data_IF_854618888041
#
_entry.id   IF_854618888041
#
_cell.length_a   1.000
_cell.length_b   1.000
_cell.length_c   1.000
_cell.angle_alpha   90.00
_cell.angle_beta   90.00
_cell.angle_gamma   90.00
#
_symmetry.space_group_name_H-M   'P 1'
#
loop_
_entity.id
_entity.type
_entity.pdbx_description
1 polymer ?
#
# COMPACT_ATOMS: atom_id res chain seq x y z
N UNK A 1 15.48 -66.95 -19.10
CA UNK A 1 16.30 -67.55 -17.62
C UNK A 1 15.85 -66.81 -15.86
N UNK A 2 15.68 -67.61 -15.28
CA UNK A 2 15.53 -66.99 -14.12
C UNK A 2 16.92 -66.58 -13.82
N UNK A 3 17.14 -65.67 -12.58
CA UNK A 3 18.75 -65.60 -11.89
C UNK A 3 18.21 -65.26 -11.14
N UNK A 4 19.34 -66.20 -10.15
CA UNK A 4 19.16 -66.37 -8.36
C UNK A 4 18.99 -64.44 -7.79
N UNK A 5 18.34 -64.54 -7.05
CA UNK A 5 18.68 -63.34 -6.27
C UNK A 5 19.28 -63.88 -4.97
N UNK A 6 19.59 -62.63 -3.44
CA UNK A 6 20.29 -63.01 -2.56
C UNK A 6 18.95 -63.76 -1.30
N UNK A 7 18.15 -63.01 -2.06
CA UNK A 7 16.57 -63.97 -1.12
C UNK A 7 16.31 -65.34 -1.26
N UNK A 8 17.39 -65.69 -1.84
CA UNK A 8 17.25 -67.53 -2.56
C UNK A 8 16.18 -67.32 -3.39
N UNK A 9 15.33 -67.15 -4.13
CA UNK A 9 14.28 -66.52 -4.73
C UNK A 9 14.98 -66.57 -5.95
N UNK A 10 14.18 -66.73 -7.24
CA UNK A 10 14.93 -66.75 -8.82
C UNK A 10 13.62 -66.43 -9.60
N UNK A 11 13.75 -65.17 -9.92
CA UNK A 11 12.67 -64.54 -10.40
C UNK A 11 13.61 -64.32 -11.92
N UNK A 12 12.11 -64.06 -13.00
CA UNK A 12 12.78 -64.19 -14.44
C UNK A 12 14.15 -62.86 -14.35
N UNK A 13 14.86 -62.86 -15.37
CA UNK A 13 16.08 -61.68 -15.39
C UNK A 13 15.39 -60.07 -15.88
N UNK A 14 14.35 -60.45 -16.34
CA UNK A 14 13.46 -59.02 -16.71
C UNK A 14 12.91 -58.39 -15.37
N UNK A 15 12.55 -59.13 -14.05
CA UNK A 15 11.91 -58.82 -13.26
C UNK A 15 12.53 -58.86 -12.17
N UNK A 16 14.26 -59.20 -12.33
CA UNK A 16 14.48 -59.35 -11.16
C UNK A 16 15.05 -57.65 -10.24
N UNK A 17 15.41 -56.75 -11.21
CA UNK A 17 15.73 -55.23 -10.45
C UNK A 17 13.73 -54.79 -10.15
N UNK A 18 13.25 -55.31 -10.50
CA UNK A 18 11.67 -54.41 -9.73
C UNK A 18 11.63 -55.57 -8.69
N UNK A 19 11.73 -57.16 -8.47
CA UNK A 19 12.13 -57.54 -7.06
C UNK A 19 12.85 -56.86 -6.40
N UNK A 20 14.43 -56.65 -6.75
CA UNK A 20 15.05 -55.94 -5.65
C UNK A 20 14.63 -54.86 -5.36
N UNK A 21 13.90 -54.09 -5.87
CA UNK A 21 13.40 -52.57 -5.32
C UNK A 21 12.58 -52.74 -4.93
N UNK A 22 11.44 -53.47 -4.72
CA UNK A 22 10.27 -53.60 -3.67
C UNK A 22 9.68 -54.62 -3.13
N UNK A 23 10.42 -56.35 -3.43
CA UNK A 23 9.92 -57.18 -2.97
C UNK A 23 10.81 -57.78 -1.79
N UNK A 24 12.09 -57.90 -2.36
CA UNK A 24 13.55 -58.46 -1.92
C UNK A 24 13.62 -58.29 -0.31
N UNK A 25 13.25 -59.43 0.33
CA UNK A 25 13.27 -58.86 1.90
C UNK A 25 14.51 -59.21 2.27
N UNK A 26 15.57 -59.03 1.72
CA UNK A 26 16.79 -59.03 1.98
C UNK A 26 17.32 -57.91 1.48
N UNK A 27 16.83 -56.53 1.15
CA UNK A 27 17.21 -55.55 0.43
C UNK A 27 17.37 -54.34 1.60
N UNK A 28 18.51 -54.17 1.82
CA UNK A 28 18.46 -52.58 2.56
C UNK A 28 17.55 -51.76 1.67
N UNK A 29 16.65 -51.45 2.94
CA UNK A 29 15.96 -50.41 2.79
C UNK A 29 15.78 -49.31 3.63
N UNK A 30 15.60 -47.91 4.04
CA UNK A 30 15.60 -46.87 4.73
C UNK A 30 14.54 -46.51 5.41
N UNK A 31 14.73 -46.56 6.71
CA UNK A 31 13.87 -46.23 8.52
C UNK A 31 12.87 -45.03 7.62
N UNK A 32 11.76 -45.29 7.75
CA UNK A 32 11.01 -44.12 6.98
C UNK A 32 10.97 -42.72 7.95
N UNK A 33 12.03 -42.83 9.34
CA UNK A 33 12.25 -41.96 9.89
C UNK A 33 13.57 -41.10 9.88
N UNK A 34 14.19 -41.56 8.50
CA UNK A 34 15.74 -41.05 8.19
C UNK A 34 15.81 -39.34 8.05
N UNK A 35 14.32 -38.88 7.54
CA UNK A 35 14.22 -37.41 7.40
C UNK A 35 14.16 -36.81 8.75
N UNK A 36 13.85 -37.82 9.94
CA UNK A 36 14.32 -36.97 11.51
C UNK A 36 15.08 -37.67 12.06
N UNK A 37 16.13 -37.99 11.59
CA UNK A 37 17.74 -38.71 11.87
C UNK A 37 18.17 -39.90 12.32
N UNK A 38 17.08 -40.56 12.04
CA UNK A 38 17.57 -42.55 11.68
C UNK A 38 17.99 -42.70 11.15
N UNK A 39 18.86 -43.34 10.89
CA UNK A 39 20.26 -43.45 9.81
C UNK A 39 19.77 -45.05 10.01
N UNK A 40 19.43 -45.52 10.36
CA UNK A 40 19.07 -47.43 10.07
C UNK A 40 18.64 -47.88 8.93
N UNK A 41 19.67 -48.58 8.25
CA UNK A 41 19.16 -49.05 7.06
C UNK A 41 18.39 -50.46 7.02
N UNK A 42 17.47 -50.85 7.99
CA UNK A 42 17.59 -52.68 8.17
C UNK A 42 17.43 -53.18 6.48
N UNK A 43 16.73 -54.15 6.89
CA UNK A 43 16.83 -55.40 5.66
C UNK A 43 15.05 -55.27 5.91
N UNK A 44 14.18 -55.09 4.56
CA UNK A 44 12.94 -54.97 4.25
C UNK A 44 12.37 -55.87 5.10
N UNK A 45 12.51 -56.93 5.39
CA UNK A 45 12.03 -58.06 6.08
C UNK A 45 12.20 -57.94 7.19
N UNK A 46 12.82 -57.47 8.30
CA UNK A 46 12.97 -56.60 9.57
C UNK A 46 12.68 -55.32 9.83
N UNK A 47 12.43 -54.60 8.51
CA UNK A 47 12.24 -53.45 9.26
C UNK A 47 10.98 -53.30 10.16
N UNK A 48 9.68 -54.09 9.92
CA UNK A 48 8.91 -54.38 10.70
C UNK A 48 9.42 -54.34 12.75
N UNK A 49 10.25 -55.15 12.85
CA UNK A 49 11.28 -55.70 13.96
C UNK A 49 11.67 -54.04 14.68
N UNK A 50 12.51 -53.45 13.28
CA UNK A 50 13.35 -51.97 13.84
C UNK A 50 12.42 -51.08 14.30
N UNK A 51 10.78 -51.30 13.68
CA UNK A 51 10.31 -50.34 13.89
C UNK A 51 9.53 -50.16 15.36
N UNK A 52 8.95 -51.69 15.81
CA UNK A 52 9.01 -51.87 17.12
C UNK A 52 9.97 -51.60 17.81
N UNK A 53 11.43 -51.99 17.87
CA UNK A 53 12.27 -52.07 19.19
C UNK A 53 13.02 -50.71 19.21
N UNK A 54 12.65 -49.76 17.75
CA UNK A 54 13.35 -48.16 17.94
C UNK A 54 12.05 -47.26 18.12
N UNK A 55 10.74 -47.96 18.54
CA UNK A 55 9.74 -47.02 18.72
C UNK A 55 9.56 -46.35 19.66
N UNK A 56 10.00 -45.75 21.04
CA UNK A 56 11.17 -45.55 21.66
C UNK A 56 12.33 -44.28 21.43
N UNK A 57 12.84 -44.97 20.75
CA UNK A 57 13.61 -43.53 19.82
C UNK A 57 12.99 -42.91 18.90
N UNK A 58 11.92 -43.29 17.99
CA UNK A 58 11.35 -42.45 17.28
C UNK A 58 10.65 -41.79 17.56
N UNK A 59 10.12 -41.94 18.41
CA UNK A 59 8.89 -41.08 19.56
C UNK A 59 10.02 -39.75 19.68
N UNK A 60 11.26 -39.89 20.32
CA UNK A 60 11.93 -39.18 20.67
C UNK A 60 12.29 -38.10 19.51
N UNK A 61 12.57 -38.39 18.30
CA UNK A 61 13.03 -37.74 16.73
C UNK A 61 11.89 -36.81 16.40
N UNK A 62 10.10 -37.96 16.87
CA UNK A 62 9.17 -36.85 16.45
C UNK A 62 8.81 -35.67 17.66
N UNK A 63 9.46 -35.67 19.06
CA UNK A 63 9.33 -34.43 20.06
C UNK A 63 10.10 -33.73 19.79
N UNK A 64 11.45 -34.04 19.24
CA UNK A 64 12.30 -33.09 18.98
C UNK A 64 11.72 -31.99 17.99
N UNK A 65 11.69 -33.07 16.28
CA UNK A 65 11.27 -32.36 15.80
C UNK A 65 9.51 -31.14 15.71
N UNK A 66 8.39 -31.85 16.51
CA UNK A 66 7.43 -31.08 17.17
C UNK A 66 8.28 -29.58 18.12
N UNK A 67 9.04 -29.92 18.82
CA UNK A 67 9.42 -28.84 19.49
C UNK A 67 10.14 -27.51 18.84
N UNK A 68 10.64 -28.26 17.95
CA UNK A 68 11.47 -27.58 16.95
C UNK A 68 10.64 -26.51 16.18
N UNK A 69 9.36 -26.88 15.30
CA UNK A 69 8.28 -26.66 15.03
C UNK A 69 7.48 -25.27 15.89
N UNK A 70 7.34 -25.55 16.95
CA UNK A 70 6.59 -25.41 18.15
C UNK A 70 7.57 -23.59 18.33
N UNK A 71 9.17 -23.56 18.44
CA UNK A 71 9.18 -22.99 18.77
C UNK A 71 10.11 -22.13 17.28
N UNK A 72 9.78 -22.30 16.12
CA UNK A 72 9.59 -21.96 15.08
C UNK A 72 8.44 -21.13 14.99
N UNK A 73 6.97 -21.53 15.35
CA UNK A 73 5.70 -20.88 15.31
C UNK A 73 5.39 -19.57 16.03
N UNK A 74 6.44 -20.09 17.76
CA UNK A 74 6.65 -18.75 18.57
C UNK A 74 7.28 -17.68 17.87
N UNK A 75 8.55 -18.08 17.39
CA UNK A 75 9.03 -17.30 16.66
C UNK A 75 9.00 -16.43 15.40
N UNK A 76 7.81 -16.59 14.57
CA UNK A 76 7.26 -16.25 13.52
C UNK A 76 5.87 -15.18 14.03
N UNK A 77 5.46 -15.69 15.48
CA UNK A 77 4.49 -15.10 15.67
C UNK A 77 4.90 -13.53 16.30
N UNK A 78 6.21 -13.53 17.15
CA UNK A 78 6.77 -12.82 18.01
C UNK A 78 7.11 -11.74 16.66
N UNK A 79 7.60 -12.03 15.02
CA UNK A 79 8.52 -11.40 14.18
C UNK A 79 6.77 -10.51 13.75
N UNK A 80 5.59 -11.15 13.47
CA UNK A 80 4.50 -10.85 12.76
C UNK A 80 3.85 -9.47 13.40
N UNK A 81 3.55 -9.96 15.07
CA UNK A 81 3.42 -9.25 15.91
C UNK A 81 4.30 -7.61 16.06
N UNK A 82 5.34 -7.75 15.89
CA UNK A 82 6.39 -6.73 15.64
C UNK A 82 6.02 -5.89 14.14
N UNK A 83 5.90 -6.43 13.04
CA UNK A 83 5.34 -5.81 11.91
C UNK A 83 4.06 -5.44 11.83
N UNK A 84 3.11 -5.90 12.77
CA UNK A 84 1.88 -5.10 12.46
C UNK A 84 1.96 -4.44 13.55
N UNK A 85 2.53 -4.03 14.95
CA UNK A 85 3.38 -2.66 15.47
C UNK A 85 3.56 -1.83 14.02
N UNK A 86 4.39 -2.32 13.66
CA UNK A 86 5.39 -0.94 12.89
C UNK A 86 4.19 -0.61 12.16
N UNK A 87 3.88 -1.64 11.00
CA UNK A 87 2.91 -1.11 10.62
C UNK A 87 1.59 -0.10 11.06
N UNK A 88 1.26 -0.62 11.69
CA UNK A 88 -0.06 0.56 12.82
C UNK A 88 0.96 1.92 12.79
N UNK A 89 1.84 1.74 13.55
CA UNK A 89 2.29 3.31 13.66
C UNK A 89 2.78 3.99 12.30
N UNK A 90 3.45 3.39 11.54
CA UNK A 90 3.64 3.99 10.16
C UNK A 90 2.55 4.70 9.39
N UNK A 91 1.08 3.91 9.84
CA UNK A 91 -0.48 4.29 9.45
C UNK A 91 -0.73 5.65 9.61
N UNK A 92 -0.34 5.61 11.15
CA UNK A 92 -0.91 7.09 12.07
C UNK A 92 0.06 7.86 11.72
N UNK A 93 1.12 7.95 11.37
CA UNK A 93 2.20 8.75 11.04
C UNK A 93 1.88 9.37 9.82
N UNK A 94 1.58 8.63 8.83
CA UNK A 94 1.40 9.06 7.47
C UNK A 94 -0.45 9.61 7.61
N UNK A 95 -0.80 9.43 8.24
CA UNK A 95 -2.64 10.12 8.78
C UNK A 95 -2.13 11.52 9.09
N UNK A 96 -1.47 11.52 10.10
CA UNK A 96 -0.90 12.69 10.89
C UNK A 96 -0.24 13.61 9.98
N UNK A 97 0.74 12.91 8.56
CA UNK A 97 1.09 13.86 7.80
C UNK A 97 0.56 14.65 7.02
N UNK A 98 -0.75 13.90 6.37
CA UNK A 98 -1.74 14.19 5.51
C UNK A 98 -2.72 15.32 5.88
N UNK A 99 -3.22 14.90 6.79
CA UNK A 99 -4.21 15.95 8.02
C UNK A 99 -3.11 17.25 8.10
N UNK A 100 -1.84 17.24 8.51
CA UNK A 100 -1.05 18.20 8.62
C UNK A 100 -0.79 18.93 7.01
N UNK A 101 -0.59 18.45 6.31
CA UNK A 101 -0.45 18.76 5.23
C UNK A 101 -1.43 19.62 4.18
N UNK A 102 -2.74 18.68 4.44
CA UNK A 102 -4.46 19.28 4.47
C UNK A 102 -4.43 20.72 4.70
N UNK A 103 -4.46 20.97 6.26
CA UNK A 103 -4.11 22.05 6.48
C UNK A 103 -3.24 23.29 6.06
N UNK A 104 -2.24 22.74 6.05
CA UNK A 104 -1.06 23.71 5.26
C UNK A 104 -1.47 24.19 4.20
N UNK A 105 -2.13 23.48 3.18
CA UNK A 105 -2.54 23.94 1.51
C UNK A 105 -4.05 24.96 1.82
N UNK A 106 -5.10 24.77 2.45
CA UNK A 106 -5.81 25.43 3.28
C UNK A 106 -5.33 26.98 3.71
N UNK A 107 -4.41 26.81 4.33
CA UNK A 107 -3.86 28.15 5.38
C UNK A 107 -2.95 29.31 4.32
N UNK A 108 -2.47 28.42 3.53
CA UNK A 108 -1.79 28.74 2.27
C UNK A 108 -2.58 29.07 1.27
N UNK A 109 -3.89 28.90 1.00
CA UNK A 109 -4.75 29.28 -0.11
C UNK A 109 -5.87 30.68 0.76
N UNK A 110 -5.92 30.59 1.82
CA UNK A 110 -6.45 31.84 2.34
C UNK A 110 -5.23 32.87 2.26
N UNK A 111 -4.19 32.50 2.56
CA UNK A 111 -3.42 33.84 2.37
C UNK A 111 -2.78 34.26 0.75
N UNK A 112 -3.36 33.50 -0.24
CA UNK A 112 -3.23 33.64 -1.47
C UNK A 112 -4.14 35.65 -1.43
N UNK A 113 -3.63 36.48 -1.28
CA UNK A 113 -4.12 37.67 -2.00
C UNK A 113 -4.33 37.59 -3.65
N UNK A 114 -5.19 37.43 -4.06
CA UNK A 114 -5.90 37.89 -5.39
C UNK A 114 -5.41 39.45 -5.77
N UNK A 115 -4.33 39.88 -6.15
CA UNK A 115 -4.42 41.15 -6.97
C UNK A 115 -4.74 41.55 -8.40
N UNK A 116 -5.97 41.94 -8.03
CA UNK A 116 -6.94 42.25 -9.39
C UNK A 116 -6.23 43.77 -9.78
N UNK A 117 -5.60 43.93 -10.96
CA UNK A 117 -5.45 45.28 -11.64
C UNK A 117 -6.16 45.36 -12.95
N UNK A 118 -6.96 46.96 -12.52
CA UNK A 118 -7.77 47.47 -13.84
C UNK A 118 -7.54 48.43 -14.36
N UNK A 119 -6.95 48.37 -16.07
CA UNK A 119 -6.54 48.98 -16.97
C UNK A 119 -7.75 49.27 -17.54
N UNK A 120 -7.63 50.71 -17.11
CA UNK A 120 -8.80 51.70 -18.36
C UNK A 120 -8.38 52.58 -19.34
N UNK A 121 -8.76 52.09 -20.74
CA UNK A 121 -7.80 52.93 -21.88
C UNK A 121 -8.64 53.89 -22.38
N UNK A 122 -8.70 54.92 -22.85
CA UNK A 122 -8.78 55.78 -23.73
C UNK A 122 -10.12 56.86 -22.59
N UNK A 123 -9.30 57.00 -21.12
CA UNK A 123 -10.00 57.63 -19.20
C UNK A 123 -9.92 59.07 -20.37
N UNK A 124 -9.02 59.73 -21.01
CA UNK A 124 -9.29 61.14 -20.74
C UNK A 124 -9.84 61.61 -21.99
N UNK A 125 -10.39 61.04 -23.17
CA UNK A 125 -11.45 61.36 -24.12
C UNK A 125 -12.83 61.03 -23.40
N UNK A 126 -13.10 60.18 -22.23
CA UNK A 126 -13.78 60.09 -21.45
C UNK A 126 -14.67 61.17 -20.63
N UNK A 127 -13.76 61.76 -20.41
CA UNK A 127 -13.89 62.59 -18.98
C UNK A 127 -13.91 63.74 -19.61
N UNK A 128 -13.42 63.97 -21.11
CA UNK A 128 -13.64 65.34 -21.83
C UNK A 128 -14.91 65.44 -22.68
N UNK A 129 -15.76 64.09 -22.72
CA UNK A 129 -16.89 64.34 -23.73
C UNK A 129 -18.16 65.15 -22.92
N UNK A 130 -18.53 66.53 -23.58
CA UNK A 130 -19.82 67.01 -22.50
C UNK A 130 -21.00 66.29 -22.41
N UNK A 131 -21.15 65.22 -23.10
CA UNK A 131 -22.13 64.27 -22.52
C UNK A 131 -21.89 63.80 -21.09
N UNK A 132 -20.38 63.62 -20.70
CA UNK A 132 -20.19 63.01 -19.48
C UNK A 132 -20.47 63.73 -18.41
N UNK A 133 -21.30 64.67 -18.49
CA UNK A 133 -22.05 65.54 -16.67
C UNK A 133 -22.72 64.66 -15.88
N UNK A 134 -22.92 62.93 -16.33
CA UNK A 134 -24.09 62.44 -15.64
C UNK A 134 -23.75 60.82 -16.05
N UNK A 135 -22.49 60.43 -16.28
CA UNK A 135 -21.79 58.70 -16.77
C UNK A 135 -22.20 58.05 -15.51
N UNK A 136 -22.81 57.32 -15.13
CA UNK A 136 -23.25 56.41 -14.32
C UNK A 136 -22.76 54.84 -15.25
N UNK A 137 -21.28 54.61 -15.00
CA UNK A 137 -21.01 53.64 -15.00
C UNK A 137 -20.66 52.51 -16.26
N UNK A 138 -19.38 52.50 -16.55
CA UNK A 138 -18.95 51.21 -17.69
C UNK A 138 -19.12 50.36 -16.13
N UNK A 139 -19.79 49.52 -16.35
CA UNK A 139 -19.51 48.29 -15.98
C UNK A 139 -18.33 47.21 -16.72
N UNK A 140 -17.32 47.31 -16.08
CA UNK A 140 -16.58 46.12 -16.88
C UNK A 140 -16.61 45.13 -16.34
N UNK A 141 -17.68 44.56 -16.81
CA UNK A 141 -18.20 42.67 -16.37
C UNK A 141 -16.70 42.35 -17.25
N UNK A 142 -15.93 41.76 -17.20
CA UNK A 142 -14.83 40.70 -17.21
C UNK A 142 -15.43 40.34 -15.80
N UNK A 143 -16.14 38.75 -16.00
CA UNK A 143 -16.65 37.84 -15.04
C UNK A 143 -14.89 37.24 -14.48
N UNK A 144 -14.19 37.57 -13.65
CA UNK A 144 -13.02 37.19 -13.11
C UNK A 144 -13.69 36.55 -12.34
N UNK A 145 -13.96 34.95 -12.67
CA UNK A 145 -13.79 33.76 -11.52
C UNK A 145 -12.97 33.55 -10.64
N UNK A 146 -12.53 34.49 -9.39
CA UNK A 146 -11.48 33.86 -8.70
C UNK A 146 -11.93 33.17 -7.44
N UNK A 147 -11.88 32.06 -7.60
CA UNK A 147 -12.85 30.93 -6.48
C UNK A 147 -13.93 30.76 -7.36
N UNK A 148 -15.06 30.59 -6.42
CA UNK A 148 -16.84 30.76 -6.47
C UNK A 148 -17.12 32.53 -6.39
N UNK A 149 -16.56 33.73 -6.68
CA UNK A 149 -16.83 34.44 -6.03
C UNK A 149 -16.48 35.42 -8.00
N UNK A 150 -17.88 35.74 -8.20
CA UNK A 150 -17.92 36.70 -9.00
C UNK A 150 -18.01 38.26 -8.73
N UNK A 151 -16.36 38.72 -8.76
CA UNK A 151 -16.29 40.06 -8.41
C UNK A 151 -16.14 41.06 -9.92
N UNK A 152 -16.99 42.36 -9.41
CA UNK A 152 -17.21 43.45 -10.33
C UNK A 152 -16.69 45.08 -9.56
N UNK A 153 -16.17 45.45 -10.78
CA UNK A 153 -15.38 46.91 -10.52
C UNK A 153 -16.43 47.84 -10.46
N UNK A 154 -16.96 48.96 -10.12
CA UNK A 154 -17.88 49.94 -10.66
C UNK A 154 -16.89 51.28 -9.96
N UNK A 155 -16.70 52.36 -11.24
CA UNK A 155 -16.35 53.41 -11.38
C UNK A 155 -17.25 54.25 -11.60
N UNK A 156 -17.15 55.41 -10.41
CA UNK A 156 -18.15 56.81 -10.55
C UNK A 156 -17.10 57.56 -10.59
N UNK A 157 -17.13 58.45 -11.86
CA UNK A 157 -16.31 59.71 -11.17
C UNK A 157 -17.40 60.37 -11.34
N UNK A 158 -17.23 61.56 -10.24
CA UNK A 158 -17.57 62.86 -9.52
C UNK A 158 -17.23 64.50 -10.26
N UNK A 159 -18.01 64.99 -10.87
CA UNK A 159 -17.90 66.67 -11.48
C UNK A 159 -17.30 67.81 -10.30
N UNK A 160 -17.38 67.16 -9.01
CA UNK A 160 -17.82 68.31 -8.05
C UNK A 160 -16.03 69.10 -7.87
N UNK A 161 -15.15 69.58 -8.62
CA UNK A 161 -14.52 70.13 -8.36
C UNK A 161 -12.61 70.12 -7.66
N UNK A 162 -12.89 69.28 -7.11
CA UNK A 162 -11.76 68.51 -6.27
C UNK A 162 -11.58 67.29 -6.62
N UNK A 163 -10.64 67.45 -8.19
CA UNK A 163 -9.71 65.82 -8.82
C UNK A 163 -9.24 64.91 -7.83
N UNK A 164 -10.47 64.31 -7.03
CA UNK A 164 -10.67 62.67 -6.18
C UNK A 164 -11.63 62.02 -7.00
N UNK A 165 -11.19 61.29 -7.72
CA UNK A 165 -11.64 60.20 -8.39
C UNK A 165 -12.42 59.24 -6.55
N UNK A 166 -13.52 59.13 -6.48
CA UNK A 166 -13.37 57.78 -5.00
C UNK A 166 -13.71 56.71 -6.11
N UNK A 167 -13.22 55.72 -5.72
CA UNK A 167 -13.25 54.30 -6.13
C UNK A 167 -13.91 53.33 -4.57
N UNK A 168 -15.26 52.98 -5.18
CA UNK A 168 -15.78 51.98 -4.89
C UNK A 168 -16.12 50.92 -4.98
N UNK A 169 -14.99 49.94 -4.73
CA UNK A 169 -15.24 48.58 -5.18
C UNK A 169 -16.31 47.58 -4.04
N UNK A 170 -17.13 47.25 -4.89
CA UNK A 170 -18.58 46.43 -4.47
C UNK A 170 -18.23 44.79 -4.77
N UNK A 171 -17.75 44.24 -3.63
CA UNK A 171 -17.03 42.79 -3.57
C UNK A 171 -18.55 41.74 -3.16
N UNK A 172 -19.24 41.26 -4.40
CA UNK A 172 -20.38 40.76 -3.97
C UNK A 172 -20.51 39.27 -4.09
N UNK A 173 -20.28 38.27 -3.06
CA UNK A 173 -19.84 37.19 -2.79
C UNK A 173 -21.42 36.60 -2.65
N UNK A 174 -21.98 35.93 -3.76
CA UNK A 174 -23.20 34.51 -3.76
C UNK A 174 -22.86 33.23 -3.30
N UNK A 175 -21.62 33.19 -3.24
CA UNK A 175 -20.92 31.62 -2.63
C UNK A 175 -22.17 30.49 -1.82
N UNK A 176 -22.82 29.54 -2.72
CA UNK A 176 -23.65 28.70 -1.61
C UNK A 176 -22.07 27.60 -1.63
N UNK A 177 -21.90 27.64 -0.24
CA UNK A 177 -21.10 26.56 0.29
C UNK A 177 -22.14 25.39 -0.26
N UNK A 178 -21.55 24.71 -0.66
CA UNK A 178 -21.88 22.59 -0.56
C UNK A 178 -21.45 21.87 0.78
#
# INVERSE_FOLDING_TARGET
AAVACACGLRPPRKALKDHQATECWVQPVDCPYRALGCNVRPLRGTLPQHLADAATAHAQLNMRELQALKDQIVGLVAENTGLVRQNTQLRTDLENRCTRLEKEVVDRKSQETIHVTWIVKGFSSWISSPSSRNVRIAKVSQNIRILDYEMALQIEVDDSRENIGLFIMHVGGSGKMP
#
